data_IF_386453166708
#
_entry.id   IF_386453166708
#
_cell.length_a   1.000
_cell.length_b   1.000
_cell.length_c   1.000
_cell.angle_alpha   90.00
_cell.angle_beta   90.00
_cell.angle_gamma   90.00
#
_symmetry.space_group_name_H-M   'P 1'
#
loop_
_entity.id
_entity.type
_entity.pdbx_description
1 polymer ?
#
# COMPACT_ATOMS: atom_id res chain seq x y z
N UNK A 1 35.39 -32.65 74.91
CA UNK A 1 34.36 -31.85 74.00
C UNK A 1 34.87 -31.64 72.58
N UNK A 2 35.22 -32.44 71.86
CA UNK A 2 35.97 -32.11 70.47
C UNK A 2 34.42 -32.19 69.46
N UNK A 3 34.97 -30.52 68.69
CA UNK A 3 33.69 -30.43 67.89
C UNK A 3 34.26 -30.72 66.57
N UNK A 4 33.32 -32.05 66.10
CA UNK A 4 33.52 -32.67 64.35
C UNK A 4 33.41 -31.84 63.47
N UNK A 5 34.76 -32.04 62.94
CA UNK A 5 35.05 -31.59 61.71
C UNK A 5 34.53 -31.96 60.28
N UNK A 6 33.48 -31.31 59.60
CA UNK A 6 32.91 -31.93 58.82
C UNK A 6 33.61 -31.74 57.55
N UNK A 7 34.02 -32.16 57.10
CA UNK A 7 34.93 -31.94 55.27
C UNK A 7 33.90 -31.89 54.36
N UNK A 8 33.77 -30.58 54.18
CA UNK A 8 33.03 -30.25 52.52
C UNK A 8 33.62 -31.17 51.65
N UNK A 9 33.20 -32.31 51.00
CA UNK A 9 33.98 -32.45 49.82
C UNK A 9 33.66 -31.46 48.74
N UNK A 10 34.13 -30.90 48.09
CA UNK A 10 33.74 -29.88 46.74
C UNK A 10 33.53 -31.09 45.82
N UNK A 11 32.53 -30.35 44.91
CA UNK A 11 31.97 -31.29 43.81
C UNK A 11 33.34 -31.06 42.94
N UNK A 12 33.76 -32.60 42.75
CA UNK A 12 34.73 -32.57 41.37
C UNK A 12 33.82 -31.85 40.35
N UNK A 13 34.26 -30.64 39.74
CA UNK A 13 34.28 -30.41 38.21
C UNK A 13 34.88 -31.21 37.19
N UNK A 14 34.25 -32.36 36.85
CA UNK A 14 34.18 -33.48 36.18
C UNK A 14 34.69 -32.34 34.60
N UNK A 15 35.91 -32.92 34.31
CA UNK A 15 36.93 -32.40 32.97
C UNK A 15 35.66 -32.57 31.84
N UNK A 16 34.60 -31.38 31.19
CA UNK A 16 34.18 -31.39 30.50
C UNK A 16 34.89 -31.78 29.29
N UNK A 17 35.43 -32.92 28.30
CA UNK A 17 35.61 -32.62 27.49
C UNK A 17 35.08 -32.40 26.28
N UNK A 18 35.60 -31.52 25.73
CA UNK A 18 35.55 -31.24 24.04
C UNK A 18 34.34 -30.84 23.43
N UNK A 19 33.11 -31.77 23.73
CA UNK A 19 31.80 -31.16 22.91
C UNK A 19 31.16 -30.08 22.41
N UNK A 20 31.37 -29.01 23.39
CA UNK A 20 30.31 -27.95 23.46
C UNK A 20 30.95 -27.36 22.28
N UNK A 21 31.92 -27.17 21.91
CA UNK A 21 32.91 -26.25 20.84
C UNK A 21 31.54 -26.72 19.19
N UNK A 22 31.96 -27.74 18.86
CA UNK A 22 31.22 -28.64 17.82
C UNK A 22 29.72 -28.47 18.00
N UNK A 23 29.16 -28.51 19.00
CA UNK A 23 27.48 -28.23 19.31
C UNK A 23 27.49 -26.50 19.24
N UNK A 24 28.05 -26.05 19.48
CA UNK A 24 28.04 -24.68 19.32
C UNK A 24 27.95 -24.28 17.92
N UNK A 25 29.07 -24.43 17.27
CA UNK A 25 28.99 -24.29 15.92
C UNK A 25 27.98 -24.35 15.26
N UNK A 26 27.40 -25.56 15.48
CA UNK A 26 26.34 -25.75 14.84
C UNK A 26 24.72 -25.22 15.27
N UNK A 27 24.67 -24.55 15.94
CA UNK A 27 23.63 -23.82 16.99
C UNK A 27 23.61 -22.78 15.85
N UNK A 28 25.39 -22.14 16.00
CA UNK A 28 25.01 -20.51 15.59
C UNK A 28 24.83 -20.78 13.83
N UNK A 29 25.31 -22.19 12.98
CA UNK A 29 24.94 -21.60 11.81
C UNK A 29 23.73 -22.01 11.57
N UNK A 30 22.79 -23.11 11.96
CA UNK A 30 21.42 -23.03 11.95
C UNK A 30 20.57 -21.96 12.31
N UNK A 31 20.90 -21.35 13.18
CA UNK A 31 20.35 -20.00 13.75
C UNK A 31 20.69 -18.92 12.94
N UNK A 32 22.30 -18.75 12.24
CA UNK A 32 21.93 -18.18 10.81
C UNK A 32 21.42 -18.50 9.88
N UNK A 33 21.77 -19.43 9.36
CA UNK A 33 20.97 -20.24 8.34
C UNK A 33 18.97 -19.71 8.61
N UNK A 34 18.32 -19.71 9.38
CA UNK A 34 16.97 -19.29 9.62
C UNK A 34 17.10 -17.54 9.61
N UNK A 35 17.41 -17.00 9.89
CA UNK A 35 17.61 -15.53 9.89
C UNK A 35 17.91 -15.06 8.16
N UNK A 36 18.92 -15.63 7.86
CA UNK A 36 19.10 -15.23 6.60
C UNK A 36 17.43 -15.79 5.90
N UNK A 37 16.68 -16.46 6.21
CA UNK A 37 15.28 -17.04 5.67
C UNK A 37 14.58 -16.16 5.98
N UNK A 38 14.75 -15.98 7.01
CA UNK A 38 13.68 -14.44 7.67
C UNK A 38 14.08 -13.60 6.85
N UNK A 39 15.11 -12.57 6.99
CA UNK A 39 15.28 -11.96 5.78
C UNK A 39 14.86 -11.57 4.68
N UNK A 40 15.01 -12.46 3.95
CA UNK A 40 14.31 -12.74 2.38
C UNK A 40 13.05 -12.70 2.05
N UNK A 41 12.24 -13.38 3.33
CA UNK A 41 10.62 -13.26 3.43
C UNK A 41 10.42 -11.39 3.51
N UNK A 42 11.10 -11.03 4.65
CA UNK A 42 10.60 -9.64 4.77
C UNK A 42 11.21 -8.25 3.70
N UNK A 43 11.89 -8.73 2.80
CA UNK A 43 12.64 -8.02 1.49
C UNK A 43 10.95 -7.72 0.38
N UNK A 44 10.33 -8.54 0.11
CA UNK A 44 9.43 -9.31 -0.37
C UNK A 44 8.01 -8.55 0.11
N UNK A 45 7.74 -8.72 1.63
CA UNK A 45 6.48 -7.36 1.94
C UNK A 45 6.82 -6.02 1.63
N UNK A 46 8.23 -5.91 2.18
CA UNK A 46 8.12 -4.25 1.82
C UNK A 46 7.93 -3.28 0.55
N UNK A 47 7.97 -4.19 -0.36
CA UNK A 47 8.07 -3.95 -2.04
C UNK A 47 6.26 -4.32 -2.12
N UNK A 48 5.59 -4.88 -1.83
CA UNK A 48 3.96 -5.06 -1.45
C UNK A 48 3.43 -4.15 -0.67
N UNK A 49 3.98 -3.52 0.64
CA UNK A 49 3.45 -2.44 1.46
C UNK A 49 3.25 -1.40 0.47
N UNK A 50 4.76 -0.76 0.03
CA UNK A 50 4.74 0.19 -0.97
C UNK A 50 3.92 0.60 -2.31
N UNK A 51 3.63 -0.30 -2.36
CA UNK A 51 2.50 -0.81 -3.85
C UNK A 51 1.11 -0.47 -3.48
N UNK A 52 0.70 -1.20 -2.10
CA UNK A 52 -0.48 -1.20 -1.46
C UNK A 52 -0.90 0.67 -0.79
N UNK A 53 0.40 0.99 -0.59
CA UNK A 53 0.11 2.71 -0.41
C UNK A 53 0.45 3.43 -1.89
N UNK A 54 0.75 3.25 -2.49
CA UNK A 54 0.75 3.96 -3.75
C UNK A 54 -0.66 3.53 -4.25
N UNK A 55 -1.04 2.16 -4.39
CA UNK A 55 -2.77 2.39 -4.78
C UNK A 55 -3.73 2.62 -4.26
N UNK A 56 -3.54 2.52 -2.85
CA UNK A 56 -4.53 3.53 -1.58
C UNK A 56 -4.46 5.26 -2.68
N UNK A 57 -3.20 5.94 -2.48
CA UNK A 57 -3.11 7.11 -3.10
C UNK A 57 -3.50 7.43 -4.30
N UNK A 58 -3.59 6.13 -5.38
CA UNK A 58 -4.00 6.30 -6.91
C UNK A 58 -5.70 6.62 -6.77
N UNK A 59 -6.33 5.43 -5.66
CA UNK A 59 -7.71 5.41 -5.56
C UNK A 59 -8.16 6.99 -5.40
N UNK A 60 -7.45 7.34 -4.23
CA UNK A 60 -7.98 9.10 -3.79
C UNK A 60 -7.97 10.43 -5.02
N UNK A 61 -6.88 10.24 -5.99
CA UNK A 61 -6.40 11.04 -6.81
C UNK A 61 -7.65 10.69 -7.67
N UNK A 62 -7.78 9.21 -8.42
CA UNK A 62 -9.09 8.88 -9.36
C UNK A 62 -10.65 9.63 -8.23
N UNK A 63 -10.53 9.30 -7.15
CA UNK A 63 -11.93 10.06 -6.52
C UNK A 63 -12.40 11.69 -6.43
N UNK A 64 -10.51 12.47 -5.88
CA UNK A 64 -10.59 14.15 -6.14
C UNK A 64 -10.99 14.13 -6.86
N UNK A 65 -9.87 13.47 -8.16
CA UNK A 65 -10.29 13.99 -9.94
C UNK A 65 -12.13 14.06 -9.91
N UNK A 66 -12.44 12.92 -10.01
CA UNK A 66 -13.80 12.69 -9.55
C UNK A 66 -14.98 13.46 -9.46
N UNK A 67 -14.81 13.72 -7.80
CA UNK A 67 -15.46 14.81 -7.33
C UNK A 67 -15.41 16.70 -8.52
N UNK A 68 -14.24 16.47 -8.95
CA UNK A 68 -13.96 18.18 -9.07
C UNK A 68 -14.67 17.68 -10.65
N UNK A 69 -14.52 17.04 -11.44
CA UNK A 69 -15.35 16.91 -12.69
C UNK A 69 -16.90 17.16 -12.34
N UNK A 70 -17.31 16.29 -11.51
CA UNK A 70 -19.04 16.13 -11.03
C UNK A 70 -18.88 17.89 -11.13
N UNK A 71 -18.65 18.46 -10.00
CA UNK A 71 -18.56 20.00 -9.59
C UNK A 71 -18.98 20.09 -10.90
N UNK A 72 -17.78 20.55 -11.73
CA UNK A 72 -18.17 21.30 -13.04
C UNK A 72 -18.53 20.84 -13.81
N UNK A 73 -19.42 19.77 -14.17
CA UNK A 73 -20.14 19.07 -14.96
C UNK A 73 -21.98 19.59 -14.61
N UNK A 74 -22.02 19.82 -13.31
CA UNK A 74 -23.25 20.51 -12.11
C UNK A 74 -23.65 21.63 -12.51
N UNK A 75 -22.33 22.49 -12.49
CA UNK A 75 -22.33 23.63 -12.58
C UNK A 75 -22.61 24.19 -14.67
N UNK A 76 -22.04 23.61 -15.20
CA UNK A 76 -22.06 23.97 -16.79
C UNK A 76 -23.26 23.54 -17.18
N UNK A 77 -23.76 22.06 -16.93
CA UNK A 77 -24.40 21.41 -17.45
C UNK A 77 -24.33 20.69 -18.65
N UNK A 78 -22.70 20.48 -18.78
CA UNK A 78 -21.72 20.18 -20.18
C UNK A 78 -20.52 19.35 -19.43
N UNK A 79 -20.16 18.85 -20.47
CA UNK A 79 -18.82 18.34 -20.32
C UNK A 79 -17.67 19.30 -20.88
N UNK A 80 -17.61 20.75 -21.18
CA UNK A 80 -16.82 21.57 -21.76
C UNK A 80 -16.17 21.95 -20.66
N UNK A 81 -16.32 22.06 -19.13
CA UNK A 81 -15.42 22.30 -18.49
C UNK A 81 -14.23 21.15 -17.66
N UNK A 82 -14.77 20.12 -18.04
CA UNK A 82 -13.81 19.39 -17.13
C UNK A 82 -12.66 19.19 -17.69
N UNK A 83 -11.47 19.40 -16.65
CA UNK A 83 -10.39 19.53 -17.38
C UNK A 83 -10.14 17.99 -17.80
N UNK A 84 -8.65 18.00 -18.50
CA UNK A 84 -8.56 16.48 -19.31
C UNK A 84 -7.59 16.05 -18.25
N UNK A 85 -6.76 16.73 -17.50
CA UNK A 85 -5.41 16.15 -16.18
C UNK A 85 -5.71 17.10 -15.53
N UNK A 86 -6.17 16.55 -14.24
CA UNK A 86 -5.58 17.45 -12.78
C UNK A 86 -4.74 16.98 -12.28
N UNK A 87 -3.50 17.37 -11.69
CA UNK A 87 -1.82 17.08 -11.26
C UNK A 87 -2.33 17.84 -9.74
N UNK A 88 -2.14 16.79 -8.94
CA UNK A 88 -1.73 17.09 -7.13
C UNK A 88 -0.03 17.16 -7.23
N UNK A 89 0.00 18.82 -6.17
CA UNK A 89 0.88 19.15 -6.09
C UNK A 89 1.20 19.11 -4.40
N UNK A 90 0.39 19.00 -3.66
CA UNK A 90 0.27 19.29 -1.99
C UNK A 90 -0.67 18.12 -1.79
N UNK A 91 0.07 18.11 -0.13
CA UNK A 91 -0.87 17.13 0.46
C UNK A 91 -0.02 16.21 0.23
N UNK A 92 -1.33 14.85 0.73
CA UNK A 92 -0.53 13.30 0.39
C UNK A 92 -0.46 13.04 -0.92
N UNK A 93 -1.30 13.58 -1.90
CA UNK A 93 -1.79 13.34 -3.18
C UNK A 93 -0.66 13.84 -3.83
N UNK A 94 0.81 14.79 -3.47
CA UNK A 94 1.80 15.26 -4.28
C UNK A 94 2.19 14.14 -5.27
N UNK A 95 2.65 14.53 -5.99
CA UNK A 95 2.94 13.55 -7.77
C UNK A 95 2.06 12.42 -8.11
N UNK A 96 1.08 12.61 -7.56
CA UNK A 96 -0.36 11.77 -8.04
C UNK A 96 -0.99 13.38 -9.42
N UNK A 97 -1.87 12.54 -10.32
CA UNK A 97 -2.52 12.88 -11.33
C UNK A 97 -4.02 12.01 -11.38
N UNK A 98 -4.62 12.78 -12.13
CA UNK A 98 -5.88 12.60 -12.14
C UNK A 98 -6.11 12.75 -13.95
N UNK A 99 -6.02 11.48 -14.48
CA UNK A 99 -6.47 11.61 -15.62
C UNK A 99 -8.57 12.15 -16.07
N UNK A 100 -9.00 12.43 -16.86
CA UNK A 100 -10.42 12.71 -16.76
C UNK A 100 -10.86 12.56 -18.02
N UNK A 101 -11.99 12.08 -18.45
CA UNK A 101 -13.24 12.05 -19.33
C UNK A 101 -14.45 12.44 -19.26
N UNK A 102 -14.78 12.74 -19.95
CA UNK A 102 -16.61 13.11 -19.62
C UNK A 102 -17.14 12.76 -21.08
N UNK A 103 -18.16 11.88 -20.80
CA UNK A 103 -19.18 11.55 -22.15
C UNK A 103 -20.55 11.74 -21.73
N UNK A 104 -21.09 12.50 -22.64
CA UNK A 104 -22.76 12.91 -22.32
C UNK A 104 -23.19 12.33 -23.15
N UNK A 105 -24.54 11.66 -22.84
CA UNK A 105 -25.36 10.33 -23.05
C UNK A 105 -26.64 11.43 -23.97
N UNK A 106 -27.22 10.83 -25.07
CA UNK A 106 -28.02 11.64 -25.98
C UNK A 106 -29.38 11.60 -25.05
N UNK A 107 -30.24 12.77 -24.73
CA UNK A 107 -31.29 13.26 -23.92
C UNK A 107 -32.18 11.91 -24.21
N UNK A 108 -32.64 11.42 -23.18
CA UNK A 108 -33.55 10.46 -22.87
C UNK A 108 -34.76 11.15 -22.49
N UNK A 109 -36.28 11.18 -23.73
CA UNK A 109 -37.31 11.41 -22.82
C UNK A 109 -38.00 10.43 -21.88
N UNK A 110 -37.62 10.76 -20.17
CA UNK A 110 -38.30 10.29 -19.34
C UNK A 110 -39.71 11.00 -19.01
N UNK A 111 -40.90 10.74 -19.39
CA UNK A 111 -42.07 10.76 -18.98
C UNK A 111 -42.31 12.80 -19.34
N UNK A 112 -42.44 13.19 -20.49
CA UNK A 112 -42.75 14.52 -20.68
C UNK A 112 -42.34 15.82 -20.06
N UNK A 113 -40.89 15.46 -19.71
CA UNK A 113 -39.80 16.83 -19.73
C UNK A 113 -39.07 16.66 -20.47
N UNK A 114 -38.13 17.85 -21.16
CA UNK A 114 -36.86 18.08 -21.61
C UNK A 114 -36.13 17.18 -21.50
N UNK A 115 -35.44 15.97 -22.13
CA UNK A 115 -34.83 14.92 -21.63
C UNK A 115 -33.45 15.53 -20.66
N UNK A 116 -33.62 14.72 -19.61
CA UNK A 116 -32.59 14.44 -18.41
C UNK A 116 -31.34 13.58 -19.25
N UNK A 117 -30.39 14.49 -19.78
CA UNK A 117 -29.14 13.88 -20.25
C UNK A 117 -28.47 13.67 -19.19
N UNK A 118 -27.78 12.23 -18.90
CA UNK A 118 -26.64 11.48 -18.50
C UNK A 118 -25.42 12.06 -18.60
N UNK A 119 -24.16 12.24 -17.74
CA UNK A 119 -22.99 12.28 -18.37
C UNK A 119 -22.23 10.93 -17.37
N UNK A 120 -21.34 10.69 -17.93
CA UNK A 120 -20.81 9.34 -17.39
C UNK A 120 -19.34 10.13 -17.74
N UNK A 121 -18.92 10.23 -16.04
CA UNK A 121 -17.36 10.93 -15.70
C UNK A 121 -16.61 9.73 -15.52
N UNK A 122 -15.13 9.54 -16.20
CA UNK A 122 -14.40 8.60 -15.69
C UNK A 122 -12.59 9.00 -15.23
N UNK A 123 -12.57 8.81 -13.83
CA UNK A 123 -11.59 9.64 -13.20
C UNK A 123 -10.45 8.53 -13.43
N UNK A 124 -8.80 8.59 -13.91
CA UNK A 124 -7.73 7.55 -13.70
C UNK A 124 -7.19 8.12 -13.19
N UNK A 125 -6.96 7.79 -11.28
CA UNK A 125 -5.74 8.23 -10.49
C UNK A 125 -4.21 7.60 -10.60
N UNK A 126 -3.65 8.43 -10.44
CA UNK A 126 -1.83 7.27 -11.13
C UNK A 126 -1.18 8.29 -9.74
N UNK A 127 -0.70 7.22 -9.36
CA UNK A 127 0.57 7.58 -8.42
C UNK A 127 1.98 6.92 -8.25
N UNK A 128 3.07 7.57 -8.02
CA UNK A 128 4.42 6.67 -7.94
C UNK A 128 5.29 7.08 -9.67
N UNK A 129 5.96 6.39 -9.88
CA UNK A 129 7.00 6.03 -10.90
C UNK A 129 7.56 5.34 -11.31
N UNK A 130 7.70 4.28 -12.33
CA UNK A 130 8.79 3.48 -12.84
C UNK A 130 8.08 2.11 -12.13
N UNK A 131 8.33 1.13 -11.74
CA UNK A 131 8.10 -0.08 -10.81
C UNK A 131 6.96 0.23 -9.87
N UNK A 132 6.76 1.55 -9.19
CA UNK A 132 5.97 1.84 -7.94
C UNK A 132 4.84 2.60 -8.86
N UNK A 133 4.18 2.25 -9.97
CA UNK A 133 3.37 3.81 -10.47
C UNK A 133 2.00 2.29 -10.29
N UNK A 134 0.97 3.10 -9.36
CA UNK A 134 -0.70 2.64 -9.53
C UNK A 134 -1.00 3.01 -9.95
N UNK A 135 -2.23 2.35 -10.64
CA UNK A 135 -3.89 3.11 -11.22
C UNK A 135 -4.31 2.54 -10.63
N UNK A 136 -5.63 3.74 -10.52
CA UNK A 136 -7.07 3.13 -10.47
C UNK A 136 -8.11 4.06 -10.89
N UNK A 137 -9.43 3.59 -11.58
CA UNK A 137 -10.20 3.91 -12.23
C UNK A 137 -11.49 4.16 -11.46
N UNK A 138 -12.32 5.86 -11.50
CA UNK A 138 -13.84 5.42 -10.73
C UNK A 138 -14.29 5.72 -12.30
N UNK A 139 -15.96 5.58 -11.77
CA UNK A 139 -16.18 5.79 -12.74
C UNK A 139 -17.99 6.27 -11.59
N UNK A 140 -18.32 7.45 -12.52
CA UNK A 140 -19.95 8.04 -11.84
C UNK A 140 -20.06 8.62 -12.67
N UNK A 141 -21.96 8.12 -12.80
CA UNK A 141 -22.91 8.49 -13.13
C UNK A 141 -23.54 10.03 -13.03
N UNK A 142 -23.51 11.05 -13.88
CA UNK A 142 -24.33 12.18 -13.58
C UNK A 142 -25.72 12.46 -14.12
N UNK A 143 -26.47 13.26 -13.35
CA UNK A 143 -27.90 13.16 -14.12
C UNK A 143 -28.75 14.46 -13.55
#
# INVERSE_FOLDING_TARGET
MCPDSRSHSAPAFGRQQGIGLPIALFVITVLALLVAGMAQLQQGTGQAVSLQVQSQRALHAAESGAQLAVAEVLDAASCTGVPAVQVFSVGALRGCQAALSCAATAPVPLGGSSGNQVFTLVSRGQCGTGNELASRVVEVGVR
#
